data_IF_741956320623
#
_entry.id   IF_741956320623
#
_cell.length_a   1.000
_cell.length_b   1.000
_cell.length_c   1.000
_cell.angle_alpha   90.00
_cell.angle_beta   90.00
_cell.angle_gamma   90.00
#
_symmetry.space_group_name_H-M   'P 1'
#
loop_
_entity.id
_entity.type
_entity.pdbx_description
1 polymer ?
#
# COMPACT_ATOMS: atom_id res chain seq x y z
N UNK A 1 -15.22 7.15 6.37
CA UNK A 1 -13.99 6.42 6.55
C UNK A 1 -13.31 5.85 4.95
N UNK A 2 -14.00 5.69 4.06
CA UNK A 2 -13.79 5.64 2.55
C UNK A 2 -13.19 6.73 1.98
N UNK A 3 -13.68 7.65 2.32
CA UNK A 3 -12.75 9.34 1.43
C UNK A 3 -11.20 9.59 1.83
N UNK A 4 -10.99 9.10 3.18
CA UNK A 4 -9.85 9.59 4.22
C UNK A 4 -9.07 8.15 3.44
N UNK A 5 -9.36 6.69 3.30
CA UNK A 5 -8.93 5.75 2.83
C UNK A 5 -7.87 6.35 1.13
N UNK A 6 -9.03 6.98 0.19
CA UNK A 6 -8.80 7.20 -0.88
C UNK A 6 -7.77 8.47 -0.71
N UNK A 7 -8.12 8.92 -0.17
CA UNK A 7 -6.98 10.61 0.61
C UNK A 7 -5.52 9.54 0.25
N UNK A 8 -5.65 9.05 1.44
CA UNK A 8 -4.62 8.41 2.02
C UNK A 8 -3.45 7.80 0.97
N UNK A 9 -4.69 6.76 -0.22
CA UNK A 9 -3.93 5.95 -0.89
C UNK A 9 -3.03 6.64 -2.45
N UNK A 10 -2.99 8.24 -2.24
CA UNK A 10 -2.88 9.24 -3.30
C UNK A 10 -2.78 8.34 -4.87
N UNK A 11 -3.73 8.13 -4.60
CA UNK A 11 -4.19 7.52 -6.29
C UNK A 11 -4.93 7.73 -7.31
N UNK A 12 -4.83 8.29 -8.64
CA UNK A 12 -5.31 9.07 -9.20
C UNK A 12 -6.83 8.05 -9.98
N UNK A 13 -7.62 8.62 -9.98
CA UNK A 13 -8.97 7.45 -10.81
C UNK A 13 -9.08 6.12 -10.06
N UNK A 14 -8.88 5.98 -8.75
CA UNK A 14 -9.01 5.03 -7.82
C UNK A 14 -10.21 5.05 -7.54
N UNK A 15 -11.14 3.93 -7.85
CA UNK A 15 -12.53 3.21 -7.16
C UNK A 15 -12.27 2.30 -6.61
N UNK A 16 -12.08 2.05 -5.03
CA UNK A 16 -12.71 1.26 -3.97
C UNK A 16 -13.42 0.79 -4.46
N UNK A 17 -13.25 -1.10 -4.27
CA UNK A 17 -14.62 -2.03 -4.44
C UNK A 17 -14.02 -2.79 -3.10
N UNK A 18 -14.90 -3.51 -2.87
CA UNK A 18 -15.21 -4.59 -1.25
C UNK A 18 -13.91 -5.49 -1.59
N UNK A 19 -13.08 -5.70 -2.65
CA UNK A 19 -12.25 -6.83 -3.04
C UNK A 19 -10.97 -6.33 -2.32
N UNK A 20 -10.34 -5.08 -2.48
CA UNK A 20 -9.41 -4.36 -2.59
C UNK A 20 -8.82 -4.62 -0.54
N UNK A 21 -7.70 -4.88 -0.60
CA UNK A 21 -7.58 -5.11 0.73
C UNK A 21 -5.82 -4.40 0.92
N UNK A 22 -6.18 -3.94 2.26
CA UNK A 22 -4.70 -3.09 2.71
C UNK A 22 -3.77 -4.12 3.59
N UNK A 23 -2.48 -4.10 3.73
CA UNK A 23 -1.96 -5.31 4.96
C UNK A 23 -1.70 -4.11 6.17
N UNK A 24 -1.43 -4.71 6.99
CA UNK A 24 -1.62 -4.23 8.26
C UNK A 24 -0.50 -3.35 8.96
N UNK A 25 1.08 -3.37 7.88
CA UNK A 25 1.92 -2.70 7.83
C UNK A 25 1.86 -1.07 7.39
N UNK A 26 0.66 -1.14 6.88
CA UNK A 26 0.13 0.74 6.49
C UNK A 26 -0.45 1.24 7.46
N UNK A 27 -0.85 0.52 8.71
CA UNK A 27 -1.40 1.41 9.71
C UNK A 27 -0.21 1.03 10.93
N UNK A 28 -0.46 2.06 11.80
CA UNK A 28 0.27 2.50 12.82
C UNK A 28 -0.47 0.88 14.16
N UNK A 29 0.42 0.35 14.79
CA UNK A 29 -0.02 -0.57 16.04
C UNK A 29 -0.98 -0.14 16.81
N UNK A 30 -1.12 1.15 17.11
CA UNK A 30 -1.75 2.01 18.00
C UNK A 30 -3.65 1.64 17.30
N UNK A 31 -3.88 1.33 16.10
CA UNK A 31 -4.89 1.74 15.27
C UNK A 31 -5.33 0.15 15.39
N UNK A 32 -5.53 -1.33 15.86
CA UNK A 32 -5.62 -1.86 16.10
C UNK A 32 -6.24 -2.21 17.51
N UNK A 33 -7.72 -3.05 17.77
CA UNK A 33 -7.86 -3.77 19.17
C UNK A 33 -7.65 -4.95 19.14
N UNK A 34 -8.23 -5.93 20.12
CA UNK A 34 -8.53 -7.29 20.09
C UNK A 34 -9.83 -7.47 20.72
N UNK A 35 -10.34 -7.84 19.43
CA UNK A 35 -11.72 -8.61 19.64
C UNK A 35 -12.40 -9.62 20.67
N UNK A 36 -13.57 -10.10 20.72
CA UNK A 36 -14.02 -10.98 21.24
C UNK A 36 -13.10 -12.08 21.53
N UNK A 37 -12.81 -12.43 19.95
CA UNK A 37 -12.29 -13.90 19.79
C UNK A 37 -10.66 -13.90 19.39
N UNK A 38 -9.90 -12.48 20.52
CA UNK A 38 -8.26 -12.43 20.76
C UNK A 38 -7.63 -11.78 19.22
N UNK A 39 -8.64 -11.58 18.14
CA UNK A 39 -8.12 -11.90 16.42
C UNK A 39 -7.88 -9.74 16.51
N UNK A 40 -6.75 -9.24 16.17
CA UNK A 40 -6.15 -7.99 15.62
C UNK A 40 -7.44 -7.73 14.98
N UNK A 41 -7.89 -6.57 15.35
CA UNK A 41 -9.01 -5.70 14.33
C UNK A 41 -8.84 -4.59 14.41
N UNK A 42 -8.87 -3.64 13.21
CA UNK A 42 -9.00 -2.38 12.86
C UNK A 42 -9.86 -1.63 13.80
N UNK A 43 -9.27 -0.69 13.52
CA UNK A 43 -10.60 0.32 14.70
C UNK A 43 -11.08 1.35 13.61
N UNK A 44 -12.48 1.41 13.22
CA UNK A 44 -13.78 1.97 12.84
C UNK A 44 -13.02 3.20 12.09
N UNK A 45 -12.25 3.92 12.89
CA UNK A 45 -11.17 5.26 12.61
C UNK A 45 -10.38 4.96 11.92
N UNK A 46 -9.54 3.86 12.12
CA UNK A 46 -8.26 3.82 11.79
C UNK A 46 -7.93 4.14 10.14
N UNK A 47 -7.22 5.39 9.63
CA UNK A 47 -6.69 5.22 8.56
C UNK A 47 -4.96 4.64 8.17
N UNK A 48 -5.13 4.80 7.22
CA UNK A 48 -3.76 3.59 6.50
C UNK A 48 -2.93 5.03 6.07
N UNK A 49 -1.85 5.36 7.11
CA UNK A 49 -0.74 6.37 7.12
C UNK A 49 0.47 6.12 6.76
N UNK A 50 1.03 4.82 6.85
CA UNK A 50 2.40 4.30 6.52
C UNK A 50 2.28 3.74 4.94
N UNK A 51 2.66 5.16 4.44
CA UNK A 51 2.89 4.68 3.16
C UNK A 51 4.06 5.44 2.27
N UNK A 52 5.23 4.22 1.64
CA UNK A 52 6.48 5.19 1.50
C UNK A 52 6.09 5.47 -0.27
N UNK A 53 5.55 6.33 -0.16
CA UNK A 53 4.96 7.08 -1.69
C UNK A 53 6.62 7.37 -2.04
N UNK A 54 7.46 7.32 -2.79
CA UNK A 54 8.41 7.66 -3.27
C UNK A 54 8.20 9.02 -4.43
N UNK A 55 8.09 10.01 -4.06
CA UNK A 55 7.52 11.41 -4.78
C UNK A 55 9.21 11.36 -5.61
N UNK A 56 9.51 10.36 -6.53
CA UNK A 56 10.46 11.18 -7.52
C UNK A 56 11.00 9.86 -8.43
N UNK A 57 11.33 10.02 -9.73
CA UNK A 57 11.52 8.89 -10.72
C UNK A 57 12.92 8.18 -10.11
N UNK A 58 12.77 6.84 -9.48
CA UNK A 58 13.66 5.99 -8.82
C UNK A 58 14.13 5.92 -9.92
N UNK A 59 15.66 6.86 -10.32
CA UNK A 59 16.63 6.49 -11.16
C UNK A 59 17.74 5.44 -10.39
N UNK A 60 17.22 3.83 -10.88
CA UNK A 60 18.33 3.30 -10.31
C UNK A 60 19.23 2.96 -10.79
N UNK A 61 20.28 3.23 -10.60
CA UNK A 61 22.03 3.17 -11.19
C UNK A 61 21.74 1.68 -11.79
N UNK A 62 21.01 1.16 -12.41
CA UNK A 62 21.22 -0.39 -12.74
C UNK A 62 22.89 -0.23 -13.57
N UNK A 63 23.64 -1.50 -13.18
CA UNK A 63 24.91 -1.71 -14.27
C UNK A 63 23.82 -2.51 -15.14
N UNK A 64 23.93 -1.58 -16.10
CA UNK A 64 23.05 -2.27 -17.62
C UNK A 64 23.62 -3.89 -18.47
N UNK A 65 23.42 -4.76 -18.10
CA UNK A 65 24.23 -5.82 -18.85
C UNK A 65 23.76 -5.52 -20.10
N UNK A 66 24.68 -5.98 -21.16
CA UNK A 66 23.71 -5.36 -22.60
C UNK A 66 22.99 -5.81 -23.49
N UNK A 67 22.10 -7.40 -22.77
CA UNK A 67 22.18 -8.61 -23.66
C UNK A 67 20.55 -9.03 -22.60
N UNK A 68 19.90 -7.88 -22.27
CA UNK A 68 18.69 -8.54 -21.65
C UNK A 68 17.31 -7.68 -21.97
N UNK A 69 16.41 -7.85 -22.98
CA UNK A 69 15.11 -7.21 -23.05
C UNK A 69 14.44 -6.50 -21.66
N UNK A 70 13.68 -5.28 -21.97
CA UNK A 70 12.79 -4.40 -21.44
C UNK A 70 12.91 -5.03 -19.95
N UNK A 71 13.24 -3.92 -19.24
CA UNK A 71 13.41 -4.14 -17.53
C UNK A 71 11.47 -4.15 -17.54
N UNK A 72 11.55 -5.46 -16.80
CA UNK A 72 10.22 -5.32 -16.27
C UNK A 72 10.04 -4.85 -14.64
N UNK A 73 9.74 -3.80 -14.62
CA UNK A 73 9.43 -2.79 -13.63
C UNK A 73 8.58 -3.81 -12.39
N UNK A 74 9.63 -4.25 -11.73
CA UNK A 74 9.21 -5.09 -10.56
C UNK A 74 8.71 -3.63 -9.65
N UNK A 75 7.55 -3.75 -9.53
CA UNK A 75 7.16 -2.75 -8.72
C UNK A 75 6.49 -3.55 -7.74
N UNK A 76 7.18 -4.50 -6.88
CA UNK A 76 6.66 -5.12 -5.58
C UNK A 76 5.99 -4.89 -4.50
N UNK A 77 5.97 -3.01 -4.59
CA UNK A 77 6.13 -2.85 -3.32
C UNK A 77 4.01 -1.92 -3.82
N UNK A 78 3.62 -2.33 -4.96
CA UNK A 78 2.16 -1.45 -5.43
C UNK A 78 1.62 -3.34 -5.77
N UNK A 79 1.49 -4.02 -5.23
CA UNK A 79 1.36 -5.74 -5.37
C UNK A 79 0.46 -6.11 -3.76
N UNK A 80 0.54 -5.08 -2.35
CA UNK A 80 -0.50 -5.66 -1.34
C UNK A 80 -1.42 -4.62 -1.78
N UNK A 81 -2.53 -5.01 -2.66
CA UNK A 81 -3.82 -4.37 -3.19
C UNK A 81 -4.25 -5.20 -3.98
N UNK A 82 -4.80 -6.45 -3.60
CA UNK A 82 -5.71 -7.84 -4.41
C UNK A 82 -7.21 -7.55 -3.33
#
# INVERSE_FOLDING_TARGET
MLKRWIIALRRDNFKPTGHHRICSDHFTPDRFYKNRKRKKVLLPEAVPTKFNFTDGPKIKNYKIRKDSINPVIENRHYECFF
#
